data_IF_675810858620
#
_entry.id   IF_675810858620
#
_cell.length_a   1.000
_cell.length_b   1.000
_cell.length_c   1.000
_cell.angle_alpha   90.00
_cell.angle_beta   90.00
_cell.angle_gamma   90.00
#
_symmetry.space_group_name_H-M   'P 1'
#
loop_
_entity.id
_entity.type
_entity.pdbx_description
1 polymer ?
#
# COMPACT_ATOMS: atom_id res chain seq x y z
N UNK A 1 25.97 -5.44 16.67
CA UNK A 1 24.52 -5.66 16.96
C UNK A 1 23.51 -4.94 17.46
N UNK A 2 22.94 -3.51 16.90
CA UNK A 2 22.39 -2.88 17.55
C UNK A 2 20.55 -3.78 17.61
N UNK A 3 20.26 -4.52 18.34
CA UNK A 3 18.81 -5.31 18.19
C UNK A 3 18.08 -4.02 17.84
N UNK A 4 16.97 -3.96 17.26
CA UNK A 4 15.75 -3.19 16.96
C UNK A 4 14.86 -3.47 18.25
N UNK A 5 14.42 -2.00 18.45
CA UNK A 5 13.55 -2.40 19.20
C UNK A 5 11.89 -2.93 18.93
N UNK A 6 11.27 -3.63 19.15
CA UNK A 6 10.03 -4.43 18.89
C UNK A 6 9.30 -3.10 18.19
N UNK A 7 8.97 -2.41 16.99
CA UNK A 7 8.43 -1.40 17.40
C UNK A 7 6.92 -1.90 17.48
N UNK A 8 6.37 -1.69 18.54
CA UNK A 8 5.25 -1.97 18.95
C UNK A 8 3.78 -1.16 17.84
N UNK A 9 3.88 -1.73 16.26
CA UNK A 9 2.95 -1.08 15.48
C UNK A 9 1.79 -0.69 15.60
N UNK A 10 0.85 -0.78 17.22
CA UNK A 10 -0.30 -1.21 17.28
C UNK A 10 -1.19 0.05 17.89
N UNK A 11 -2.35 0.54 18.05
CA UNK A 11 -3.33 0.85 18.58
C UNK A 11 -4.46 -0.28 18.73
N UNK A 12 -4.76 0.18 20.07
CA UNK A 12 -5.89 -0.87 20.60
C UNK A 12 -6.85 -0.43 19.66
N UNK A 13 -7.71 0.26 18.72
CA UNK A 13 -8.43 -0.09 17.97
C UNK A 13 -8.14 -0.98 17.17
N UNK A 14 -7.79 -1.32 16.64
CA UNK A 14 -8.08 -2.45 15.65
C UNK A 14 -8.73 -3.86 15.70
N UNK A 15 -8.76 -4.16 17.00
CA UNK A 15 -9.50 -5.71 17.91
C UNK A 15 -11.11 -5.05 17.40
N UNK A 16 -11.54 -3.48 17.27
CA UNK A 16 -12.50 -3.27 17.35
C UNK A 16 -12.93 -3.26 15.89
N UNK A 17 -11.89 -3.29 14.98
CA UNK A 17 -12.27 -2.75 13.15
C UNK A 17 -12.35 -4.83 13.33
N UNK A 18 -11.49 -5.55 13.36
CA UNK A 18 -11.59 -6.87 13.60
C UNK A 18 -13.28 -7.60 13.48
N UNK A 19 -13.24 -7.45 15.04
CA UNK A 19 -15.00 -7.63 15.30
C UNK A 19 -15.97 -6.79 14.53
N UNK A 20 -15.72 -5.97 13.70
CA UNK A 20 -16.83 -5.17 12.87
C UNK A 20 -16.41 -6.01 11.39
N UNK A 21 -15.50 -6.52 11.30
CA UNK A 21 -15.39 -7.11 10.07
C UNK A 21 -15.90 -8.41 9.83
N UNK A 22 -16.28 -9.13 10.95
CA UNK A 22 -16.70 -10.75 11.47
C UNK A 22 -18.27 -10.40 11.02
N UNK A 23 -18.82 -9.63 12.07
CA UNK A 23 -19.88 -9.13 12.00
C UNK A 23 -20.71 -8.59 10.63
N UNK A 24 -20.08 -8.28 10.09
CA UNK A 24 -20.04 -7.46 8.43
C UNK A 24 -19.83 -8.55 7.58
N UNK A 25 -19.36 -10.01 7.46
CA UNK A 25 -18.94 -10.91 6.27
C UNK A 25 -20.27 -11.28 6.25
N UNK A 26 -21.34 -11.83 7.10
CA UNK A 26 -22.66 -12.93 6.62
C UNK A 26 -23.40 -11.97 6.23
N UNK A 27 -23.03 -10.50 5.58
CA UNK A 27 -24.03 -9.52 5.10
C UNK A 27 -23.50 -9.03 3.44
N UNK A 28 -22.09 -9.56 3.30
CA UNK A 28 -21.53 -9.60 1.94
C UNK A 28 -21.73 -10.59 1.30
N UNK A 29 -21.68 -10.80 -0.12
CA UNK A 29 -21.04 -11.50 -0.79
C UNK A 29 -19.94 -12.02 -1.60
N UNK A 30 -18.78 -10.58 -1.41
CA UNK A 30 -17.19 -11.01 -1.80
C UNK A 30 -16.79 -10.14 -1.17
N UNK A 31 -15.49 -9.94 -1.38
CA UNK A 31 -14.31 -8.91 -0.71
C UNK A 31 -13.51 -8.35 -1.73
N UNK A 32 -13.49 -7.18 -1.47
CA UNK A 32 -12.71 -6.15 -2.17
C UNK A 32 -11.33 -6.27 -1.20
N UNK A 33 -10.30 -6.93 -1.17
CA UNK A 33 -9.10 -6.65 -1.19
C UNK A 33 -7.90 -5.50 -1.99
N UNK A 34 -7.78 -3.90 -1.44
CA UNK A 34 -7.29 -3.08 -1.71
C UNK A 34 -5.83 -3.50 -0.71
N UNK A 35 -5.27 -3.35 -2.10
CA UNK A 35 -3.99 -3.43 -2.15
C UNK A 35 -2.81 -2.44 -2.37
N UNK A 36 -1.13 -1.94 -2.05
CA UNK A 36 -0.40 -1.36 -2.21
C UNK A 36 0.62 -2.17 -3.47
N UNK A 37 0.43 -1.73 -4.80
CA UNK A 37 1.07 -2.21 -5.90
C UNK A 37 2.66 -2.11 -5.94
N UNK A 38 2.90 -1.06 -4.86
CA UNK A 38 4.40 -1.05 -4.59
C UNK A 38 5.73 -2.21 -3.58
N UNK A 39 3.66 -2.92 -3.16
CA UNK A 39 4.15 -4.06 -2.48
C UNK A 39 3.24 -4.85 -2.03
N UNK A 40 3.29 -6.01 -3.10
CA UNK A 40 1.40 -6.41 -3.30
C UNK A 40 1.09 -7.65 -2.44
N UNK A 41 2.53 -7.67 -1.67
CA UNK A 41 2.19 -9.45 -0.42
C UNK A 41 2.34 -8.63 0.60
N UNK A 42 3.48 -7.61 0.99
CA UNK A 42 3.59 -6.77 2.12
C UNK A 42 2.37 -6.11 2.62
N UNK A 43 1.84 -6.14 1.88
CA UNK A 43 0.58 -4.71 2.09
C UNK A 43 -0.58 -6.01 2.09
N UNK A 44 -0.60 -6.69 2.13
CA UNK A 44 -1.73 -8.06 2.42
C UNK A 44 -1.75 -8.63 3.96
N UNK A 45 -2.65 -8.16 4.74
CA UNK A 45 -3.14 -8.85 6.02
C UNK A 45 -3.22 -9.94 6.59
N UNK A 46 -2.31 -10.43 7.00
CA UNK A 46 -3.01 -12.16 7.34
C UNK A 46 -3.64 -12.60 7.78
N UNK A 47 -4.19 -11.62 9.08
CA UNK A 47 -5.79 -12.02 9.81
C UNK A 47 -6.83 -11.16 9.08
N UNK A 48 -6.72 -10.81 8.13
CA UNK A 48 -7.93 -10.28 6.76
C UNK A 48 -8.39 -11.44 5.79
N UNK A 49 -6.71 -12.07 5.91
CA UNK A 49 -7.09 -13.66 4.58
C UNK A 49 -7.59 -14.94 5.69
N UNK A 50 -7.44 -15.13 6.86
CA UNK A 50 -8.01 -16.08 7.90
C UNK A 50 -9.37 -16.01 7.74
N UNK A 51 -9.69 -14.23 8.57
CA UNK A 51 -11.14 -13.91 8.55
C UNK A 51 -12.21 -13.68 7.51
N UNK A 52 -11.33 -13.74 6.11
CA UNK A 52 -12.47 -13.77 5.12
C UNK A 52 -12.46 -14.99 3.88
N UNK A 53 -11.83 -16.03 4.80
CA UNK A 53 -11.77 -17.21 4.23
C UNK A 53 -13.11 -17.77 3.48
N UNK A 54 -12.71 -18.59 2.57
CA UNK A 54 -14.38 -18.94 1.97
C UNK A 54 -14.87 -17.66 1.10
N UNK A 55 -14.96 -16.51 1.25
CA UNK A 55 -15.40 -15.43 -0.08
C UNK A 55 -14.78 -15.37 -1.14
N UNK A 56 -15.31 -15.27 -1.74
CA UNK A 56 -15.07 -15.21 -3.63
C UNK A 56 -14.64 -13.65 -3.05
N UNK A 57 -13.25 -13.26 -3.96
CA UNK A 57 -12.19 -12.56 -3.47
C UNK A 57 -11.94 -11.93 -4.36
N UNK A 58 -11.85 -10.02 -4.65
CA UNK A 58 -10.77 -9.51 -5.93
C UNK A 58 -10.10 -8.93 -5.47
N UNK A 59 -8.87 -8.86 -5.64
CA UNK A 59 -7.90 -7.69 -5.01
C UNK A 59 -7.56 -6.43 -6.41
N UNK A 60 -7.71 -5.72 -5.61
CA UNK A 60 -7.23 -4.27 -6.27
C UNK A 60 -5.89 -3.71 -5.40
N UNK A 61 -4.95 -3.54 -6.85
CA UNK A 61 -3.40 -3.45 -7.06
C UNK A 61 -3.76 -2.06 -7.17
N UNK A 62 -3.58 -1.25 -6.22
CA UNK A 62 -3.77 0.61 -6.26
C UNK A 62 -2.22 1.27 -6.22
N UNK A 63 -2.34 2.13 -6.32
CA UNK A 63 -1.14 2.89 -6.78
C UNK A 63 0.05 2.16 -7.93
N UNK A 64 -0.65 2.10 -8.76
CA UNK A 64 0.12 1.26 -9.96
C UNK A 64 1.14 2.18 -10.89
N UNK A 65 0.57 3.64 -10.47
CA UNK A 65 1.05 4.64 -11.11
C UNK A 65 2.87 5.26 -10.41
N UNK A 66 2.85 4.77 -9.40
CA UNK A 66 3.87 4.23 -8.92
C UNK A 66 4.65 3.16 -8.68
N UNK A 67 4.08 2.40 -9.40
CA UNK A 67 4.99 0.96 -9.10
C UNK A 67 5.07 0.40 -10.64
N UNK A 68 6.01 -0.64 -10.10
CA UNK A 68 6.72 -0.75 -11.97
C UNK A 68 5.66 -1.26 -12.52
N UNK A 69 5.61 -1.58 -13.82
CA UNK A 69 4.40 -2.04 -14.72
C UNK A 69 4.71 -3.56 -14.93
N UNK A 70 5.87 -3.81 -15.32
CA UNK A 70 6.36 -5.32 -15.28
C UNK A 70 5.83 -6.65 -14.43
N UNK A 71 6.56 -5.78 -13.18
CA UNK A 71 6.74 -6.51 -11.75
C UNK A 71 5.22 -6.37 -11.37
N UNK A 72 4.11 -5.39 -11.90
CA UNK A 72 3.07 -5.44 -11.53
C UNK A 72 1.85 -6.63 -12.60
N UNK A 73 2.88 -6.42 -13.66
CA UNK A 73 1.77 -7.63 -14.35
C UNK A 73 2.17 -9.12 -13.79
N UNK A 74 3.09 -9.71 -13.49
CA UNK A 74 3.96 -10.62 -13.18
C UNK A 74 2.74 -10.67 -11.37
N UNK A 75 2.69 -9.74 -11.14
CA UNK A 75 1.66 -10.27 -9.36
C UNK A 75 0.84 -10.45 -9.53
N UNK A 76 -0.31 -9.41 -11.04
CA UNK A 76 -1.56 -10.15 -11.32
C UNK A 76 -1.44 -11.85 -11.57
N UNK A 77 -0.40 -12.01 -12.48
CA UNK A 77 -0.48 -13.91 -12.90
C UNK A 77 -0.43 -14.76 -11.69
N UNK A 78 0.45 -14.23 -10.74
CA UNK A 78 0.83 -14.47 -9.78
C UNK A 78 -0.46 -15.01 -8.71
N UNK A 79 -1.33 -14.17 -8.46
CA UNK A 79 -2.69 -13.58 -7.55
C UNK A 79 -3.54 -14.65 -8.78
N UNK A 80 -3.60 -14.60 -10.14
CA UNK A 80 -4.26 -15.20 -11.27
C UNK A 80 -4.25 -16.72 -11.05
N UNK A 81 -2.73 -17.41 -10.92
CA UNK A 81 -2.36 -18.77 -10.33
C UNK A 81 -2.97 -19.21 -8.85
N UNK A 82 -3.46 -18.14 -8.12
CA UNK A 82 -3.87 -18.76 -7.15
C UNK A 82 -5.16 -18.53 -7.46
N UNK A 83 -6.32 -18.60 -7.98
CA UNK A 83 -7.35 -18.44 -8.40
C UNK A 83 -8.32 -17.15 -8.02
N UNK A 84 -7.48 -15.79 -7.65
CA UNK A 84 -7.54 -14.58 -7.16
C UNK A 84 -7.47 -13.58 -7.90
N UNK A 85 -8.87 -13.12 -8.52
CA UNK A 85 -8.86 -12.06 -9.59
C UNK A 85 -8.08 -10.67 -9.01
N UNK A 86 -7.18 -10.43 -9.55
CA UNK A 86 -6.43 -8.93 -9.16
C UNK A 86 -6.48 -7.96 -10.33
N UNK A 87 -6.38 -6.71 -9.87
CA UNK A 87 -6.41 -5.51 -10.81
C UNK A 87 -5.76 -4.13 -10.69
N UNK A 88 -4.64 -3.96 -11.64
CA UNK A 88 -4.20 -3.02 -11.47
C UNK A 88 -4.62 -1.78 -11.82
N UNK A 89 -4.68 -0.48 -10.76
CA UNK A 89 -5.46 0.31 -10.54
C UNK A 89 -5.17 1.71 -10.17
N UNK A 90 -5.20 2.90 -10.57
CA UNK A 90 -4.92 4.48 -9.61
C UNK A 90 -6.25 5.05 -9.29
N UNK A 91 -6.36 4.71 -7.84
CA UNK A 91 -7.97 4.94 -7.45
C UNK A 91 -8.33 6.61 -7.36
N UNK A 92 -6.87 7.64 -7.88
CA UNK A 92 -6.78 8.79 -7.10
C UNK A 92 -7.48 8.87 -9.02
N UNK A 93 -6.68 8.71 -10.08
CA UNK A 93 -7.22 9.19 -11.41
C UNK A 93 -8.44 8.24 -12.05
N UNK A 94 -8.74 7.03 -11.54
CA UNK A 94 -9.23 5.80 -12.21
C UNK A 94 -9.07 5.30 -13.48
N UNK A 95 -7.93 5.36 -13.40
CA UNK A 95 -6.72 4.50 -14.41
C UNK A 95 -7.52 3.01 -14.03
N UNK A 96 -7.71 1.83 -14.83
CA UNK A 96 -7.88 0.23 -14.24
C UNK A 96 -9.27 0.04 -13.83
N UNK A 97 -9.95 1.37 -13.39
CA UNK A 97 -11.35 0.87 -12.31
C UNK A 97 -12.33 0.51 -12.94
N UNK A 98 -12.28 1.06 -14.26
CA UNK A 98 -13.53 0.25 -15.23
C UNK A 98 -13.39 -1.18 -15.46
N UNK A 99 -12.73 -1.76 -15.15
CA UNK A 99 -12.70 -3.58 -15.13
C UNK A 99 -12.96 -3.93 -13.66
N UNK A 100 -13.19 -3.22 -12.77
CA UNK A 100 -13.67 -3.67 -11.55
C UNK A 100 -15.08 -4.18 -11.91
N UNK A 101 -16.38 -3.84 -12.36
CA UNK A 101 -17.89 -3.86 -12.15
C UNK A 101 -17.59 -5.42 -13.10
N UNK A 102 -17.10 -5.11 -14.25
CA UNK A 102 -17.22 -6.82 -14.89
C UNK A 102 -16.32 -8.00 -14.20
N UNK A 103 -15.08 -7.38 -13.37
CA UNK A 103 -14.94 -8.73 -12.70
C UNK A 103 -15.40 -9.25 -11.45
N UNK A 104 -16.34 -8.14 -11.19
CA UNK A 104 -17.38 -8.73 -9.53
C UNK A 104 -18.16 -9.44 -10.30
N UNK A 105 -18.74 -8.95 -11.40
CA UNK A 105 -20.08 -10.08 -12.37
C UNK A 105 -19.14 -11.76 -12.77
N UNK A 106 -17.69 -11.54 -13.29
CA UNK A 106 -17.59 -12.40 -13.22
C UNK A 106 -16.87 -13.65 -11.84
N UNK A 107 -16.39 -13.13 -11.06
CA UNK A 107 -16.30 -13.68 -9.66
C UNK A 107 -17.37 -14.30 -8.81
N UNK A 108 -18.59 -13.69 -9.19
CA UNK A 108 -19.91 -13.87 -8.68
C UNK A 108 -20.82 -14.32 -9.72
N UNK A 109 -20.77 -15.00 -10.67
CA UNK A 109 -21.48 -15.43 -11.63
C UNK A 109 -21.96 -16.78 -11.13
N UNK A 110 -21.39 -17.52 -10.44
CA UNK A 110 -22.36 -19.11 -10.24
C UNK A 110 -23.40 -17.81 -9.42
N UNK A 111 -23.19 -17.11 -8.27
CA UNK A 111 -24.22 -16.43 -7.31
C UNK A 111 -25.72 -16.07 -8.16
N UNK A 112 -25.05 -15.29 -9.20
CA UNK A 112 -25.71 -14.03 -10.15
C UNK A 112 -26.80 -15.48 -10.61
N UNK A 113 -25.77 -16.07 -11.50
CA UNK A 113 -27.00 -17.45 -11.55
C UNK A 113 -28.15 -18.37 -10.86
N UNK A 114 -27.41 -18.58 -10.09
CA UNK A 114 -28.10 -18.87 -8.89
C UNK A 114 -29.39 -17.83 -8.12
N UNK A 115 -29.43 -16.91 -8.05
CA UNK A 115 -30.54 -15.72 -7.67
C UNK A 115 -31.23 -15.53 -8.84
N UNK A 116 -31.13 -15.52 -10.28
CA UNK A 116 -32.17 -15.72 -11.58
C UNK A 116 -32.54 -17.08 -11.59
N UNK A 117 -32.07 -17.93 -11.20
CA UNK A 117 -33.46 -19.28 -11.18
C UNK A 117 -34.37 -19.63 -10.17
N UNK A 118 -34.21 -18.76 -9.19
CA UNK A 118 -34.81 -17.92 -7.81
C UNK A 118 -35.50 -16.95 -8.04
N UNK A 119 -35.69 -16.40 -9.68
CA UNK A 119 -36.38 -15.05 -9.79
C UNK A 119 -36.18 -14.30 -9.23
N UNK A 120 -34.85 -14.00 -8.77
CA UNK A 120 -34.10 -12.68 -8.28
C UNK A 120 -33.11 -12.22 -9.01
N UNK A 121 -33.71 -11.97 -10.20
CA UNK A 121 -32.64 -11.52 -11.07
C UNK A 121 -32.40 -9.76 -10.63
N UNK A 122 -30.91 -9.45 -10.68
CA UNK A 122 -30.75 -8.34 -10.27
C UNK A 122 -30.80 -7.95 -9.35
N UNK A 123 -30.69 -9.07 -8.01
CA UNK A 123 -30.32 -8.79 -6.38
C UNK A 123 -29.37 -8.03 -6.64
N UNK A 124 -29.31 -7.16 -5.36
CA UNK A 124 -28.12 -6.25 -5.21
C UNK A 124 -26.99 -7.16 -4.77
N UNK A 125 -25.61 -6.99 -4.93
CA UNK A 125 -24.65 -7.81 -4.91
C UNK A 125 -23.89 -6.98 -3.98
N UNK A 126 -23.81 -7.52 -2.73
CA UNK A 126 -22.83 -6.73 -1.40
C UNK A 126 -21.59 -6.94 -1.59
N UNK A 127 -20.59 -6.07 -1.31
CA UNK A 127 -19.39 -6.28 -1.54
C UNK A 127 -18.72 -5.70 -0.50
N UNK A 128 -17.68 -6.30 0.43
CA UNK A 128 -16.97 -5.49 1.63
C UNK A 128 -15.73 -5.03 1.17
N UNK A 129 -15.06 -3.77 1.38
CA UNK A 129 -14.11 -3.40 0.97
C UNK A 129 -13.07 -3.24 2.25
N UNK A 130 -11.45 -4.08 2.04
CA UNK A 130 -10.86 -4.19 3.31
C UNK A 130 -9.21 -3.88 2.45
N UNK A 131 -8.51 -4.32 3.58
CA UNK A 131 -6.84 -3.72 3.20
C UNK A 131 -6.60 -3.00 4.66
N UNK A 132 -5.15 -3.10 4.93
CA UNK A 132 -4.41 -1.92 5.46
C UNK A 132 -4.70 -0.71 5.42
N UNK A 133 -4.19 0.24 6.50
CA UNK A 133 -4.39 1.43 6.59
C UNK A 133 -3.74 2.41 5.31
N UNK A 134 -3.95 3.52 4.75
CA UNK A 134 -3.11 4.13 3.64
C UNK A 134 -3.20 3.58 1.98
N UNK A 135 -3.76 2.25 2.30
CA UNK A 135 -3.65 1.34 0.54
C UNK A 135 -4.46 2.44 -0.63
N UNK A 136 -5.11 3.53 0.03
CA UNK A 136 -6.45 4.32 -0.67
C UNK A 136 -7.80 3.48 -0.95
N UNK A 137 -8.66 2.76 -0.04
CA UNK A 137 -9.66 2.35 0.14
C UNK A 137 -10.71 3.38 0.23
N UNK A 138 -10.77 4.31 0.61
CA UNK A 138 -11.43 5.19 0.54
C UNK A 138 -11.68 5.63 -0.79
N UNK A 139 -10.08 5.90 -1.54
CA UNK A 139 -10.18 6.73 -2.90
C UNK A 139 -10.44 5.73 -4.05
N UNK A 140 -10.87 4.36 -3.24
CA UNK A 140 -10.98 3.65 -4.36
C UNK A 140 -12.95 3.77 -4.41
N UNK A 141 -13.01 3.57 -3.06
CA UNK A 141 -14.74 3.82 -2.88
C UNK A 141 -15.50 5.29 -3.41
N UNK A 142 -14.80 6.11 -3.07
CA UNK A 142 -15.32 7.24 -3.74
C UNK A 142 -14.91 7.59 -5.02
N UNK A 143 -14.45 7.14 -5.56
CA UNK A 143 -14.03 7.16 -7.28
C UNK A 143 -15.00 6.27 -7.63
N UNK A 144 -15.29 4.98 -7.06
CA UNK A 144 -16.07 3.94 -7.66
C UNK A 144 -17.39 4.71 -7.82
N UNK A 145 -17.92 5.04 -6.52
CA UNK A 145 -19.22 5.98 -6.38
C UNK A 145 -19.52 7.26 -6.94
N UNK A 146 -18.12 8.35 -7.38
CA UNK A 146 -18.35 9.16 -8.09
C UNK A 146 -18.42 8.67 -9.33
N UNK A 147 -18.35 8.00 -10.04
CA UNK A 147 -18.93 7.58 -11.42
C UNK A 147 -19.66 7.49 -11.78
N UNK A 148 -21.14 7.14 -10.59
CA UNK A 148 -22.47 7.64 -10.63
C UNK A 148 -22.74 7.85 -9.17
N UNK A 149 -22.76 9.72 -9.41
CA UNK A 149 -23.29 10.38 -8.22
C UNK A 149 -24.19 9.47 -7.01
N UNK A 150 -23.04 9.08 -6.36
CA UNK A 150 -23.44 8.77 -4.80
C UNK A 150 -24.66 10.01 -4.24
N UNK A 151 -25.38 9.77 -3.87
CA UNK A 151 -26.50 10.68 -2.99
C UNK A 151 -25.56 10.19 -1.52
N UNK A 152 -25.03 10.89 -1.14
CA UNK A 152 -24.47 11.06 0.24
C UNK A 152 -25.28 11.64 0.94
N UNK A 153 -26.19 10.94 1.59
CA UNK A 153 -27.34 11.47 2.69
C UNK A 153 -26.67 11.68 4.39
N UNK A 154 -26.34 12.72 4.08
CA UNK A 154 -25.42 13.70 5.77
C UNK A 154 -26.63 13.81 6.35
N UNK A 155 -26.31 13.24 7.63
CA UNK A 155 -26.91 13.51 8.81
C UNK A 155 -26.11 13.81 10.25
N UNK A 156 -25.96 14.59 10.71
CA UNK A 156 -24.92 15.09 11.54
C UNK A 156 -25.73 14.49 12.78
N UNK A 157 -24.31 13.87 13.52
CA UNK A 157 -25.14 13.66 15.21
C UNK A 157 -25.29 12.06 14.96
N UNK A 158 -25.36 10.79 14.18
CA UNK A 158 -25.55 9.58 14.55
C UNK A 158 -23.93 8.85 14.34
N UNK A 159 -23.82 8.01 15.47
CA UNK A 159 -22.69 7.40 15.49
C UNK A 159 -22.50 6.87 13.90
N UNK A 160 -21.93 6.29 13.54
CA UNK A 160 -21.23 6.10 11.95
C UNK A 160 -21.60 4.80 11.98
N UNK A 161 -23.11 4.80 11.74
CA UNK A 161 -23.57 3.36 11.00
C UNK A 161 -23.53 2.60 9.95
N UNK A 162 -23.40 1.60 9.06
CA UNK A 162 -22.56 0.78 8.28
C UNK A 162 -22.55 1.59 7.06
N UNK A 163 -21.76 2.15 6.67
CA UNK A 163 -21.98 2.82 5.47
C UNK A 163 -22.02 2.00 4.22
N UNK A 164 -23.12 1.45 3.54
CA UNK A 164 -22.98 1.10 1.93
C UNK A 164 -23.46 2.13 1.22
N UNK A 165 -22.51 2.32 -0.17
CA UNK A 165 -21.80 3.02 -1.10
C UNK A 165 -22.93 2.24 -2.69
N UNK A 166 -24.13 2.53 -2.83
CA UNK A 166 -24.04 2.03 -4.06
C UNK A 166 -23.36 2.19 -5.36
N UNK A 167 -22.46 1.27 -6.03
CA UNK A 167 -21.80 1.73 -7.22
C UNK A 167 -22.25 1.81 -9.12
N UNK A 168 -23.05 0.46 -8.84
CA UNK A 168 -23.82 0.24 -9.94
C UNK A 168 -25.39 -0.03 -9.46
N UNK A 169 -26.10 -0.42 -10.57
CA UNK A 169 -27.66 -0.60 -10.15
C UNK A 169 -27.76 -1.60 -9.24
N UNK A 170 -27.14 -2.65 -9.27
CA UNK A 170 -27.18 -3.73 -8.61
C UNK A 170 -25.82 -4.63 -7.70
N UNK A 171 -24.74 -2.98 -7.25
CA UNK A 171 -23.98 -3.39 -6.56
C UNK A 171 -23.55 -2.42 -5.49
N UNK A 172 -23.29 -2.91 -4.46
CA UNK A 172 -22.86 -2.02 -3.23
C UNK A 172 -21.59 -2.19 -2.48
N UNK A 173 -21.11 -0.67 -1.98
CA UNK A 173 -19.74 -1.27 -1.37
C UNK A 173 -20.07 -1.30 0.17
N UNK A 174 -19.70 -2.01 1.18
CA UNK A 174 -19.30 -1.61 2.34
C UNK A 174 -18.11 -1.11 2.95
N UNK A 175 -17.84 -0.16 3.50
CA UNK A 175 -16.78 0.59 3.75
C UNK A 175 -16.22 -0.27 4.86
N UNK A 176 -14.87 -0.15 5.23
CA UNK A 176 -14.59 -0.94 6.57
C UNK A 176 -13.15 -0.48 6.53
N UNK A 177 -12.65 0.38 7.93
CA UNK A 177 -11.42 0.92 8.65
C UNK A 177 -10.40 0.06 8.01
N UNK A 178 -9.15 0.72 7.86
CA UNK A 178 -8.01 0.12 7.74
C UNK A 178 -7.71 -1.09 8.94
N UNK A 179 -7.01 -2.09 8.87
CA UNK A 179 -6.89 -2.84 9.97
C UNK A 179 -5.20 -3.27 9.39
N UNK A 180 -4.33 -2.98 10.19
CA UNK A 180 -3.19 -4.08 10.55
C UNK A 180 -2.95 -5.04 11.20
N UNK A 181 -2.33 -5.96 11.46
CA UNK A 181 -2.11 -6.87 12.05
C UNK A 181 -1.47 -6.91 13.22
N UNK A 182 -0.74 -7.59 14.15
CA UNK A 182 -0.44 -7.73 15.24
C UNK A 182 1.24 -7.23 14.95
N UNK A 183 1.98 -8.81 15.29
CA UNK A 183 3.33 -9.07 14.97
C UNK A 183 3.38 -9.06 13.23
N UNK A 184 4.47 -8.18 13.03
CA UNK A 184 5.36 -8.83 11.64
C UNK A 184 6.17 -9.97 11.92
N UNK A 185 5.88 -11.07 11.27
CA UNK A 185 6.77 -12.33 11.61
C UNK A 185 8.60 -11.98 10.87
N UNK A 186 8.29 -11.45 9.82
CA UNK A 186 9.17 -10.66 8.81
C UNK A 186 9.48 -9.48 9.17
N UNK A 187 10.49 -8.67 9.44
CA UNK A 187 10.81 -7.41 9.64
C UNK A 187 11.13 -7.02 8.26
N UNK A 188 11.12 -7.59 7.38
CA UNK A 188 11.63 -6.81 5.95
C UNK A 188 10.23 -6.06 5.73
N UNK A 189 8.81 -6.65 5.70
CA UNK A 189 7.21 -6.74 5.79
C UNK A 189 6.98 -5.18 6.50
N UNK A 190 7.88 -5.01 8.06
CA UNK A 190 7.31 -3.65 8.65
C UNK A 190 8.07 -2.92 7.55
N UNK A 191 9.38 -2.92 7.21
CA UNK A 191 9.69 -1.74 6.55
C UNK A 191 9.56 -1.53 5.30
N UNK A 192 9.03 -2.37 4.74
CA UNK A 192 8.13 -2.72 3.41
C UNK A 192 6.81 -1.56 3.42
N UNK A 193 6.35 -1.68 4.44
CA UNK A 193 4.88 -1.23 4.91
C UNK A 193 5.22 0.21 5.65
N UNK A 194 6.48 0.73 6.14
CA UNK A 194 6.79 1.76 6.70
C UNK A 194 7.40 2.67 5.58
N UNK A 195 8.17 2.41 4.30
CA UNK A 195 8.58 2.95 3.48
C UNK A 195 7.26 3.53 2.48
N UNK A 196 5.99 2.74 2.29
CA UNK A 196 4.77 2.83 1.56
C UNK A 196 3.64 4.05 2.39
N UNK A 197 4.24 4.50 3.92
CA UNK A 197 3.60 5.18 4.38
C UNK A 197 2.36 4.40 5.24
N UNK A 198 1.79 2.64 4.90
CA UNK A 198 1.05 2.38 5.75
C UNK A 198 1.16 2.18 7.28
N UNK A 199 2.34 2.29 7.43
CA UNK A 199 2.35 2.78 9.20
C UNK A 199 2.64 4.17 9.11
N UNK A 200 2.06 4.96 10.16
CA UNK A 200 2.59 6.56 10.82
C UNK A 200 3.78 6.67 11.20
N UNK A 201 4.66 7.55 10.99
CA UNK A 201 6.11 8.43 10.34
C UNK A 201 6.32 7.97 12.18
N UNK A 202 4.87 9.02 12.93
CA UNK A 202 5.46 9.13 14.28
C UNK A 202 6.06 8.07 15.19
N UNK A 203 5.85 6.65 14.39
CA UNK A 203 6.42 5.51 15.39
C UNK A 203 7.23 5.19 14.88
N UNK A 204 8.27 5.69 14.11
CA UNK A 204 9.43 5.47 13.38
C UNK A 204 10.54 6.41 13.36
N UNK A 205 11.71 6.20 13.94
CA UNK A 205 12.92 7.51 13.19
C UNK A 205 12.71 7.26 11.60
N UNK A 206 12.35 8.49 11.64
CA UNK A 206 12.59 9.24 10.14
C UNK A 206 13.60 9.15 8.78
N UNK A 207 14.65 9.45 9.61
CA UNK A 207 16.25 9.43 9.07
C UNK A 207 16.20 8.07 9.12
N UNK A 208 16.15 7.27 9.56
CA UNK A 208 16.78 5.70 9.52
C UNK A 208 15.71 5.25 8.80
N UNK A 209 14.08 5.50 8.67
CA UNK A 209 13.69 4.86 7.77
C UNK A 209 14.39 5.22 6.16
N UNK A 210 14.20 6.47 6.39
CA UNK A 210 14.78 7.28 4.86
C UNK A 210 16.26 6.59 4.33
N UNK A 211 17.20 6.42 5.18
CA UNK A 211 18.58 5.87 4.90
C UNK A 211 18.37 4.75 4.38
N UNK A 212 17.30 3.76 5.33
CA UNK A 212 17.03 2.40 4.70
C UNK A 212 16.49 2.30 3.44
N UNK A 213 15.56 3.06 3.52
CA UNK A 213 14.96 3.12 1.61
C UNK A 213 16.15 3.30 0.70
N UNK A 214 16.71 4.63 1.07
CA UNK A 214 17.93 5.26 -0.38
C UNK A 214 18.71 3.65 -0.34
N UNK A 215 19.13 2.85 0.85
CA UNK A 215 19.97 1.88 0.50
C UNK A 215 19.38 0.62 -0.27
N UNK A 216 17.54 0.35 -0.26
CA UNK A 216 16.72 -0.63 -0.91
C UNK A 216 16.96 0.41 -2.49
N UNK A 217 16.83 1.47 -2.49
CA UNK A 217 16.36 1.85 -3.95
C UNK A 217 17.77 2.14 -4.75
N UNK A 218 19.39 2.02 -3.97
CA UNK A 218 20.37 1.94 -4.75
C UNK A 218 20.31 0.34 -5.04
N UNK A 219 20.33 -0.18 -4.44
CA UNK A 219 19.88 -1.76 -4.98
C UNK A 219 19.14 -2.19 -6.16
N UNK A 220 17.91 -1.45 -6.24
CA UNK A 220 16.73 -2.04 -7.30
C UNK A 220 16.24 -1.19 -8.25
N UNK A 221 16.95 0.34 -7.76
CA UNK A 221 16.47 1.09 -8.97
C UNK A 221 17.77 2.32 -8.57
N UNK A 222 19.21 2.09 -8.88
CA UNK A 222 19.78 2.89 -8.60
C UNK A 222 19.82 4.03 -9.96
N UNK A 223 19.36 4.31 -11.22
CA UNK A 223 19.24 4.79 -12.15
C UNK A 223 17.80 6.08 -11.67
N UNK A 224 16.67 5.51 -11.01
CA UNK A 224 16.02 6.38 -10.56
C UNK A 224 16.42 7.59 -9.46
N UNK A 225 17.37 7.10 -8.70
CA UNK A 225 18.45 7.90 -7.25
C UNK A 225 18.86 9.09 -8.45
N UNK A 226 19.72 8.71 -8.99
CA UNK A 226 20.66 9.48 -9.83
C UNK A 226 20.19 10.16 -10.55
N UNK A 227 18.97 9.84 -11.27
CA UNK A 227 18.42 10.81 -12.30
C UNK A 227 17.77 11.96 -11.63
N UNK A 228 16.59 11.31 -10.50
CA UNK A 228 15.96 12.47 -9.62
C UNK A 228 17.05 13.70 -8.91
N UNK A 229 18.33 13.33 -8.09
CA UNK A 229 18.74 13.76 -7.18
C UNK A 229 20.40 14.15 -7.36
N UNK A 230 20.69 13.75 -8.83
CA UNK A 230 21.84 14.20 -9.69
C UNK A 230 23.34 13.71 -8.44
N UNK A 231 23.43 12.31 -7.58
CA UNK A 231 24.08 12.21 -6.43
C UNK A 231 24.85 11.14 -7.19
N UNK A 232 25.81 10.75 -7.40
CA UNK A 232 26.87 9.43 -6.71
C UNK A 232 26.47 8.44 -5.68
N UNK A 233 26.33 7.14 -6.72
CA UNK A 233 26.03 6.24 -6.14
C UNK A 233 27.47 4.94 -4.87
N UNK A 234 28.56 5.67 -5.87
CA UNK A 234 29.68 4.93 -5.32
C UNK A 234 30.30 5.55 -4.06
N UNK A 235 30.94 4.62 -3.58
CA UNK A 235 31.87 4.77 -2.24
C UNK A 235 32.61 6.06 -2.55
N UNK A 236 32.70 7.01 -1.29
CA UNK A 236 33.85 8.26 -1.36
C UNK A 236 35.10 7.32 -1.70
N UNK A 237 35.77 7.77 -2.14
CA UNK A 237 37.31 7.17 -2.76
C UNK A 237 38.11 7.98 -1.05
N UNK A 238 39.35 7.01 -0.85
CA UNK A 238 39.76 7.58 0.55
C UNK A 238 40.07 8.74 1.03
N UNK A 239 40.43 9.42 -0.06
CA UNK A 239 40.80 11.06 0.00
C UNK A 239 39.51 11.97 0.64
N UNK A 240 38.17 11.25 0.78
CA UNK A 240 37.11 11.78 1.24
C UNK A 240 36.54 11.46 2.21
N UNK A 241 37.63 10.61 2.84
CA UNK A 241 36.93 10.01 4.01
C UNK A 241 37.29 11.00 5.44
N UNK A 242 35.96 11.68 5.73
CA UNK A 242 35.73 12.70 6.64
C UNK A 242 36.50 11.73 8.17
N UNK A 243 36.92 12.64 9.13
CA UNK A 243 37.16 12.45 10.50
C UNK A 243 36.16 11.25 11.35
N UNK A 244 35.39 11.08 10.44
CA UNK A 244 34.18 10.63 11.56
C UNK A 244 34.07 8.68 11.84
N UNK A 245 35.55 8.56 11.90
CA UNK A 245 35.74 7.62 12.67
C UNK A 245 34.80 6.44 12.71
N UNK A 246 34.30 5.80 11.65
CA UNK A 246 33.63 4.67 11.17
C UNK A 246 33.98 4.19 9.81
N UNK A 247 35.15 3.29 10.04
CA UNK A 247 35.30 2.28 8.75
C UNK A 247 34.24 0.95 8.51
N UNK A 248 34.04 0.65 7.40
CA UNK A 248 34.10 -0.09 6.33
C UNK A 248 33.24 0.11 5.24
N UNK A 249 33.77 0.13 3.98
CA UNK A 249 33.53 -0.41 2.45
C UNK A 249 31.94 -0.48 1.87
N UNK A 250 30.98 0.85 2.34
CA UNK A 250 30.12 0.78 1.80
C UNK A 250 29.34 2.20 1.99
N UNK A 251 28.79 3.09 0.96
CA UNK A 251 28.06 4.31 1.41
C UNK A 251 26.63 3.63 2.36
N UNK A 252 26.85 4.20 3.58
CA UNK A 252 25.85 3.85 4.25
C UNK A 252 24.78 5.10 3.69
N UNK A 253 23.43 4.30 4.31
CA UNK A 253 22.03 5.00 4.29
C UNK A 253 22.44 6.78 4.34
N UNK A 254 23.14 7.08 5.83
CA UNK A 254 23.36 8.51 5.92
C UNK A 254 23.71 9.39 4.88
N UNK A 255 25.21 8.67 4.38
CA UNK A 255 25.66 9.46 3.13
C UNK A 255 24.92 9.23 2.22
N UNK A 256 24.01 8.51 1.56
CA UNK A 256 23.09 8.88 0.68
C UNK A 256 21.99 9.99 0.90
N UNK A 257 21.65 9.88 2.15
CA UNK A 257 20.71 11.07 2.85
C UNK A 257 21.83 12.46 2.85
N UNK A 258 22.62 12.70 3.13
CA UNK A 258 23.60 13.89 2.61
C UNK A 258 23.74 13.93 1.90
N UNK A 259 24.12 13.30 0.72
CA UNK A 259 23.86 13.71 -0.52
C UNK A 259 23.06 13.98 -1.59
N UNK A 260 21.53 13.20 -0.97
CA UNK A 260 20.24 14.31 -1.35
C UNK A 260 20.08 15.77 -0.80
N UNK A 261 20.32 15.84 0.89
CA UNK A 261 20.45 17.13 1.20
C UNK A 261 21.24 18.20 1.04
N UNK A 262 21.93 17.49 0.21
CA UNK A 262 23.05 18.73 0.17
C UNK A 262 22.67 19.19 -1.40
N UNK A 263 22.19 18.22 -2.72
CA UNK A 263 21.86 18.16 -3.71
C UNK A 263 20.63 18.96 -4.00
N UNK A 264 19.57 18.93 -3.04
CA UNK A 264 18.63 19.77 -2.61
C UNK A 264 18.97 21.06 -1.77
N UNK A 265 19.91 21.67 -1.63
CA UNK A 265 20.19 22.85 -0.99
C UNK A 265 20.01 22.87 0.57
N UNK A 266 18.90 21.75 0.74
CA UNK A 266 18.60 21.63 2.43
C UNK A 266 19.75 21.89 3.32
N UNK A 267 20.09 23.11 3.57
CA UNK A 267 20.74 23.12 4.60
C UNK A 267 20.14 24.26 5.80
N UNK A 268 20.37 24.39 7.04
CA UNK A 268 20.11 24.76 8.42
C UNK A 268 21.77 25.78 8.79
N UNK A 269 21.38 26.79 9.73
CA UNK A 269 22.07 27.79 10.24
C UNK A 269 23.95 26.93 10.54
N UNK A 270 25.03 27.97 9.80
CA UNK A 270 25.99 27.11 9.90
C UNK A 270 26.57 26.53 8.95
N UNK A 271 25.62 25.80 7.66
CA UNK A 271 25.39 25.33 6.61
C UNK A 271 25.77 23.78 6.35
N UNK A 272 25.37 23.44 7.73
CA UNK A 272 24.86 21.66 7.87
C UNK A 272 23.95 21.36 7.24
N UNK A 273 23.51 20.25 6.82
CA UNK A 273 22.70 19.56 6.00
C UNK A 273 21.43 19.46 6.90
N UNK A 274 20.17 20.06 6.69
CA UNK A 274 19.34 19.67 7.55
C UNK A 274 18.54 17.90 7.23
N UNK A 275 19.24 16.90 7.68
CA UNK A 275 18.68 15.06 7.45
C UNK A 275 17.23 15.20 7.70
N UNK A 276 16.44 15.91 8.55
CA UNK A 276 15.15 15.43 8.63
C UNK A 276 14.04 15.64 7.68
N UNK A 277 14.80 17.08 6.93
CA UNK A 277 14.37 17.29 5.75
C UNK A 277 14.22 16.83 4.54
N UNK A 278 15.42 16.20 4.03
CA UNK A 278 16.19 15.40 3.19
C UNK A 278 15.46 14.10 3.44
N UNK A 279 15.14 13.86 4.75
CA UNK A 279 14.40 12.48 4.78
C UNK A 279 12.75 12.34 4.84
N UNK A 280 12.15 13.34 5.10
CA UNK A 280 10.79 13.63 4.80
C UNK A 280 10.78 13.50 3.24
N UNK A 281 11.52 14.40 2.75
CA UNK A 281 11.65 14.83 0.84
C UNK A 281 11.56 13.14 0.17
N UNK A 282 12.96 12.38 0.84
CA UNK A 282 12.84 11.23 0.27
C UNK A 282 11.67 10.02 0.14
N UNK A 283 10.81 9.67 1.84
CA UNK A 283 9.85 9.33 1.94
C UNK A 283 8.54 9.91 0.59
N UNK A 284 8.12 11.14 1.13
CA UNK A 284 7.64 11.64 -0.13
C UNK A 284 7.55 11.34 -1.47
N UNK A 285 8.93 12.07 -1.49
CA UNK A 285 8.97 11.28 -3.47
C UNK A 285 8.43 10.34 -3.76
N UNK A 286 9.46 8.91 -2.52
CA UNK A 286 8.61 7.92 -3.24
C UNK A 286 7.48 7.59 -3.24
N UNK A 287 6.88 7.88 -1.88
CA UNK A 287 5.55 7.64 -1.81
C UNK A 287 4.50 8.30 -2.76
N UNK A 288 5.21 9.57 -3.00
CA UNK A 288 4.30 10.33 -4.72
C UNK A 288 4.41 9.57 -6.15
N UNK A 289 5.37 8.67 -6.00
CA UNK A 289 6.01 7.82 -7.42
C UNK A 289 6.99 8.98 -8.09
N UNK A 290 7.50 9.93 -7.55
CA UNK A 290 8.73 11.38 -8.30
C UNK A 290 9.70 10.50 -8.20
N UNK A 291 10.36 9.37 -7.50
CA UNK A 291 11.65 8.47 -7.83
C UNK A 291 11.02 7.66 -8.99
N UNK A 292 9.88 7.74 -9.78
CA UNK A 292 9.54 6.52 -10.81
C UNK A 292 8.85 5.13 -10.55
N UNK A 293 8.57 4.48 -11.34
CA UNK A 293 7.88 3.41 -10.93
C UNK A 293 8.72 2.59 -10.26
N UNK A 294 8.41 1.93 -8.93
CA UNK A 294 9.38 0.93 -8.52
C UNK A 294 8.47 -0.06 -7.28
N UNK A 295 8.47 -0.67 -7.35
CA UNK A 295 7.99 -2.19 -7.13
C UNK A 295 9.39 -2.61 -5.60
N UNK A 296 8.90 -2.73 -4.41
CA UNK A 296 10.25 -2.88 -3.33
C UNK A 296 9.92 -4.71 -3.32
N UNK A 297 8.91 -5.23 -4.10
CA UNK A 297 8.88 -6.98 -3.95
C UNK A 297 8.32 -7.67 -5.53
N UNK A 298 8.99 -9.15 -5.43
CA UNK A 298 8.48 -9.52 -6.99
C UNK A 298 8.02 -10.84 -6.29
N UNK A 299 7.10 -11.71 -7.30
CA UNK A 299 6.53 -12.82 -6.71
C UNK A 299 7.38 -14.08 -6.35
N UNK A 300 8.57 -13.95 -7.15
CA UNK A 300 9.53 -14.67 -7.00
C UNK A 300 10.41 -14.64 -5.40
N UNK A 301 10.33 -13.01 -4.96
CA UNK A 301 10.70 -13.28 -3.15
C UNK A 301 9.52 -14.46 -2.58
N UNK A 302 8.17 -14.82 -3.28
CA UNK A 302 7.51 -15.90 -2.50
C UNK A 302 7.23 -17.30 -2.91
N UNK A 303 7.85 -17.58 -3.75
CA UNK A 303 8.41 -18.88 -4.36
C UNK A 303 7.11 -18.68 -5.21
N UNK A 304 7.03 -19.58 -6.85
CA UNK A 304 6.37 -19.42 -7.71
C UNK A 304 4.81 -20.52 -7.70
#
# INVERSE_FOLDING_TARGET
>A
MNEIPSIQWFPGHMTKTKRMMEKCLPLVDAVVEVIDARVPMSSRNPDINVLTAGKPRIIVMNKCDAADEKVTSQWIDYFRRQGIMAIAADCRTGKGLNRFVPAVREVLADLIAKNTAKGMAGKVLHLMVVGIPNVGKSSFINRMAGQKKAKVEDRPGVTREKQWVMLDNDIELLDMPGVLWPKFEDMSVGEKLAFTGAVKDDVVDTELLACRLLIKLREIAPDSLTERYKIKLDTPEEDEMVESGEAMGCINGYELLMRVGKARGMLISGGEINTERAAAAVLDEFRGGKLGRITLETPADFGD
#
